data_IF_444454902761
#
_entry.id   IF_444454902761
#
_cell.length_a   1.000
_cell.length_b   1.000
_cell.length_c   1.000
_cell.angle_alpha   90.00
_cell.angle_beta   90.00
_cell.angle_gamma   90.00
#
_symmetry.space_group_name_H-M   'P 1'
#
loop_
_entity.id
_entity.type
_entity.pdbx_description
1 polymer ?
#
# COMPACT_ATOMS: atom_id res chain seq x y z
N UNK A 1 3.85 -15.41 10.24
CA UNK A 1 3.67 -15.91 8.76
C UNK A 1 4.87 -13.67 8.19
N UNK A 2 5.06 -13.71 7.19
CA UNK A 2 5.47 -12.61 6.60
C UNK A 2 5.07 -12.78 5.51
N UNK A 3 3.95 -11.50 5.63
CA UNK A 3 3.15 -11.00 4.39
C UNK A 3 3.56 -10.08 3.14
N UNK A 4 4.00 -10.46 1.70
CA UNK A 4 4.66 -9.60 1.31
C UNK A 4 3.12 -9.10 0.25
N UNK A 5 2.65 -7.32 0.70
CA UNK A 5 1.66 -6.62 0.08
C UNK A 5 2.64 -6.41 -2.03
N UNK A 6 1.08 -6.89 -2.53
CA UNK A 6 2.08 -6.35 -3.69
C UNK A 6 0.78 -6.42 -4.87
N UNK A 7 1.11 -5.42 -6.26
CA UNK A 7 -0.30 -5.44 -6.75
C UNK A 7 0.46 -6.15 -8.46
N UNK A 8 -0.48 -7.47 -8.17
CA UNK A 8 -0.40 -8.35 -9.57
C UNK A 8 0.02 -7.43 -11.18
N UNK A 9 -0.96 -6.25 -11.10
CA UNK A 9 -0.72 -5.83 -12.38
C UNK A 9 0.39 -4.63 -12.49
N UNK A 10 0.96 -4.78 -11.10
CA UNK A 10 2.45 -3.90 -11.65
C UNK A 10 3.76 -4.73 -11.40
N UNK A 11 4.49 -4.03 -12.89
CA UNK A 11 5.43 -4.86 -13.27
C UNK A 11 6.77 -5.24 -12.41
N UNK A 12 7.05 -4.26 -11.76
CA UNK A 12 7.92 -3.71 -10.57
C UNK A 12 7.95 -4.41 -9.60
N UNK A 13 6.95 -4.77 -9.09
CA UNK A 13 6.35 -5.77 -7.84
C UNK A 13 6.62 -7.25 -8.24
N UNK A 14 6.05 -7.67 -9.49
CA UNK A 14 6.24 -8.82 -10.68
C UNK A 14 8.02 -9.23 -11.01
N UNK A 15 8.50 -8.20 -11.06
CA UNK A 15 9.82 -8.10 -10.73
C UNK A 15 10.57 -8.58 -9.50
N UNK A 16 10.53 -7.65 -8.68
CA UNK A 16 10.62 -7.96 -7.54
C UNK A 16 10.64 -9.21 -6.41
N UNK A 17 9.34 -9.85 -6.87
CA UNK A 17 9.27 -11.18 -6.25
C UNK A 17 9.33 -12.16 -7.11
N UNK A 18 10.09 -12.17 -8.00
CA UNK A 18 10.87 -12.90 -8.91
C UNK A 18 12.26 -13.33 -8.32
N UNK A 19 13.15 -11.92 -7.75
CA UNK A 19 14.01 -11.86 -7.22
C UNK A 19 14.05 -12.17 -5.71
N UNK A 20 12.95 -12.41 -5.11
CA UNK A 20 12.76 -12.54 -3.68
C UNK A 20 13.43 -14.64 -3.34
N UNK A 21 14.45 -14.78 -2.86
CA UNK A 21 14.76 -15.39 -2.36
C UNK A 21 14.44 -16.07 -1.54
N UNK A 22 13.56 -17.50 -1.63
CA UNK A 22 12.46 -18.24 -0.94
C UNK A 22 11.18 -17.74 -0.73
N UNK A 23 10.66 -17.24 -1.88
CA UNK A 23 9.20 -16.66 -2.18
C UNK A 23 8.10 -17.42 -1.82
N UNK A 24 8.20 -18.76 -1.50
CA UNK A 24 7.40 -19.74 -1.39
C UNK A 24 7.12 -19.86 0.25
N UNK A 25 8.12 -18.90 1.01
CA UNK A 25 7.73 -18.95 2.55
C UNK A 25 6.84 -17.57 3.32
N UNK A 26 6.63 -17.15 2.10
CA UNK A 26 5.92 -15.71 2.08
C UNK A 26 4.10 -16.07 2.06
N UNK A 27 3.94 -15.12 2.60
CA UNK A 27 2.11 -14.88 1.73
C UNK A 27 2.14 -14.22 0.93
N UNK A 28 1.33 -13.80 -0.23
CA UNK A 28 1.06 -13.18 -0.44
C UNK A 28 -0.05 -12.50 -0.76
N UNK A 29 -0.02 -11.50 -0.53
CA UNK A 29 -1.42 -10.37 -0.53
C UNK A 29 -1.43 -9.64 -2.13
N UNK A 30 -2.61 -9.85 -2.72
CA UNK A 30 -2.69 -8.61 -3.97
C UNK A 30 -3.85 -7.64 -3.32
N UNK A 31 -3.32 -6.22 -2.77
CA UNK A 31 -4.06 -5.44 -2.29
C UNK A 31 -5.02 -4.91 -3.28
N UNK A 32 -5.20 -5.15 -4.46
CA UNK A 32 -6.24 -4.82 -5.58
C UNK A 32 -7.67 -6.24 -5.19
N UNK A 33 -7.19 -7.24 -5.70
CA UNK A 33 -7.88 -8.17 -4.95
C UNK A 33 -8.82 -8.26 -3.54
N UNK A 34 -7.49 -8.05 -2.97
CA UNK A 34 -7.95 -8.46 -1.11
C UNK A 34 -7.01 -6.76 -0.18
N UNK A 35 -8.21 -6.04 -0.07
CA UNK A 35 -7.75 -5.18 0.71
C UNK A 35 -7.28 -4.89 1.75
N UNK A 36 -6.42 -4.33 1.86
CA UNK A 36 -5.51 -4.35 3.13
C UNK A 36 -6.63 -4.17 4.34
N UNK A 37 -6.02 -4.93 5.36
CA UNK A 37 -7.11 -4.54 6.97
C UNK A 37 -6.08 -3.22 7.51
N UNK A 38 -7.54 -2.90 8.20
CA UNK A 38 -6.91 -1.76 9.26
C UNK A 38 -5.33 -2.40 10.07
N UNK A 39 -5.77 -3.54 10.54
CA UNK A 39 -4.60 -4.03 11.30
C UNK A 39 -3.36 -4.28 10.92
N UNK A 40 -3.78 -4.70 9.29
CA UNK A 40 -2.26 -4.78 8.74
C UNK A 40 -1.54 -3.68 8.38
N UNK A 41 -2.42 -2.37 8.21
CA UNK A 41 -2.05 -0.74 7.95
C UNK A 41 -1.21 -0.29 9.05
N UNK A 42 -1.74 -0.67 9.68
CA UNK A 42 -1.29 -0.19 11.13
C UNK A 42 0.40 -0.74 11.62
N UNK A 43 -0.12 -2.08 11.25
CA UNK A 43 1.57 -2.42 11.44
C UNK A 43 2.88 -2.25 10.38
N UNK A 44 2.42 -1.90 9.09
CA UNK A 44 3.03 -1.20 8.09
C UNK A 44 3.14 -0.04 8.57
N UNK A 45 2.72 0.92 8.94
CA UNK A 45 3.19 2.57 9.51
C UNK A 45 3.84 2.13 10.84
N UNK A 46 4.23 1.16 11.70
CA UNK A 46 4.76 0.60 12.73
C UNK A 46 6.56 0.33 11.66
N UNK A 47 6.66 0.01 10.63
CA UNK A 47 7.97 -0.50 9.95
C UNK A 47 8.32 0.61 9.09
N UNK A 48 7.64 1.47 8.30
CA UNK A 48 7.53 2.77 7.72
C UNK A 48 7.57 4.03 8.70
N UNK A 49 7.18 4.06 9.38
CA UNK A 49 7.22 5.09 10.58
C UNK A 49 5.58 6.41 10.39
N UNK A 50 5.46 6.35 9.31
CA UNK A 50 4.20 6.82 9.29
C UNK A 50 2.93 6.52 8.19
N UNK A 51 1.71 6.25 7.80
CA UNK A 51 0.77 6.60 6.85
C UNK A 51 1.30 7.31 5.77
N UNK A 52 1.77 8.45 5.62
CA UNK A 52 2.14 9.10 4.74
C UNK A 52 3.11 8.33 3.80
N UNK A 53 4.39 7.74 4.61
CA UNK A 53 5.42 7.16 4.42
C UNK A 53 4.65 6.10 3.29
N UNK A 54 3.29 5.74 3.60
CA UNK A 54 2.90 4.46 2.87
C UNK A 54 2.39 4.94 1.67
N UNK A 55 1.83 6.44 1.57
CA UNK A 55 0.75 6.82 0.78
C UNK A 55 1.06 6.99 -0.51
N UNK A 56 0.74 6.57 -1.56
CA UNK A 56 1.04 6.73 -3.13
C UNK A 56 0.38 8.31 -3.67
N UNK A 57 0.73 9.74 -3.49
CA UNK A 57 0.74 10.86 -3.97
C UNK A 57 0.83 10.63 -5.67
N UNK A 58 1.52 9.41 -6.59
CA UNK A 58 1.49 9.14 -7.85
C UNK A 58 0.01 9.22 -8.29
N UNK A 59 -0.73 8.32 -7.24
CA UNK A 59 -2.13 7.71 -8.12
C UNK A 59 -2.87 8.84 -8.53
N UNK A 60 -3.96 8.45 -9.96
CA UNK A 60 -4.33 9.06 -10.64
C UNK A 60 -5.41 9.69 -9.71
N UNK A 61 -6.03 8.94 -8.98
CA UNK A 61 -7.16 9.76 -7.83
C UNK A 61 -6.86 10.29 -6.85
N UNK A 62 -5.21 10.42 -6.70
CA UNK A 62 -4.94 11.64 -5.62
C UNK A 62 -5.07 12.71 -6.45
N UNK A 63 -5.22 13.08 -7.68
CA UNK A 63 -5.63 14.43 -8.97
C UNK A 63 -6.96 14.34 -9.05
N UNK A 64 -7.61 13.34 -9.69
CA UNK A 64 -9.30 13.48 -9.77
C UNK A 64 -9.89 13.95 -8.40
N UNK A 65 -9.48 13.32 -7.18
CA UNK A 65 -10.23 13.98 -5.67
C UNK A 65 -9.92 15.17 -5.11
N UNK A 66 -8.52 15.91 -5.79
CA UNK A 66 -8.50 17.15 -5.00
C UNK A 66 -7.85 17.12 -4.24
N UNK A 67 -6.87 15.76 -3.73
CA UNK A 67 -6.29 15.88 -2.62
C UNK A 67 -4.85 16.41 -2.51
N UNK A 68 -4.33 16.85 -4.11
CA UNK A 68 -2.62 17.61 -4.30
C UNK A 68 -3.28 18.78 -3.74
N UNK A 69 -3.93 19.60 -3.82
CA UNK A 69 -4.66 20.64 -2.91
C UNK A 69 -4.88 21.03 -1.91
N UNK A 70 -4.60 20.16 -0.90
CA UNK A 70 -5.24 19.96 0.36
C UNK A 70 -4.24 19.97 1.53
N UNK A 71 -3.79 19.96 2.94
CA UNK A 71 -3.13 19.44 3.90
C UNK A 71 -4.16 18.14 4.41
N UNK A 72 -3.31 17.32 4.04
CA UNK A 72 -3.72 16.06 4.35
C UNK A 72 -2.95 15.82 5.88
N UNK A 73 -3.96 15.25 6.96
CA UNK A 73 -3.08 14.51 7.95
C UNK A 73 -2.70 13.69 8.30
N UNK A 74 -1.85 12.47 9.15
CA UNK A 74 -1.65 11.61 9.58
C UNK A 74 -3.35 10.56 9.49
N UNK A 75 -3.97 10.89 9.86
CA UNK A 75 -5.80 10.14 9.99
C UNK A 75 -6.17 9.82 8.50
N UNK A 76 -6.11 11.33 7.84
CA UNK A 76 -6.70 11.17 6.19
C UNK A 76 -5.62 10.27 5.56
N UNK A 77 -4.59 10.43 5.64
CA UNK A 77 -3.60 9.07 4.56
C UNK A 77 -4.32 7.77 5.60
N UNK A 78 -3.99 7.22 6.46
CA UNK A 78 -4.89 6.08 6.83
C UNK A 78 -5.87 6.08 6.54
N UNK A 79 -7.17 6.58 6.73
CA UNK A 79 -8.41 6.75 5.85
C UNK A 79 -8.27 6.03 4.57
N UNK A 80 -7.57 7.36 3.68
CA UNK A 80 -7.71 6.97 2.37
C UNK A 80 -7.09 5.57 1.93
N UNK A 81 -5.99 5.11 2.45
CA UNK A 81 -5.36 3.81 2.03
C UNK A 81 -6.56 2.56 2.57
N UNK A 82 -7.12 2.81 3.03
CA UNK A 82 -8.00 1.85 3.55
C UNK A 82 -9.29 1.77 2.37
N UNK A 83 -9.41 3.31 2.39
CA UNK A 83 -10.58 3.08 1.38
C UNK A 83 -10.52 3.12 -0.22
N UNK A 84 -9.37 3.42 -0.35
CA UNK A 84 -8.56 2.94 -2.07
C UNK A 84 -7.38 2.59 -2.28
N UNK A 85 -7.27 1.35 -2.77
CA UNK A 85 -5.85 0.45 -2.49
C UNK A 85 -4.59 0.93 -3.80
N UNK A 86 -4.79 2.32 -4.36
CA UNK A 86 -4.21 3.09 -5.31
C UNK A 86 -3.66 3.69 -4.55
N UNK A 87 -3.75 4.38 -3.74
CA UNK A 87 -3.17 5.28 -2.59
C UNK A 87 -2.08 4.21 -1.71
#
# INVERSE_FOLDING_TARGET
PVTIYHLSSCSTCQRILKEVPGLERFDLQDIKTETITPEQLDHLRELAGSYEALFSRRAMKFRAMGLHEQQLTEQDFRRLILEEYTF
#
